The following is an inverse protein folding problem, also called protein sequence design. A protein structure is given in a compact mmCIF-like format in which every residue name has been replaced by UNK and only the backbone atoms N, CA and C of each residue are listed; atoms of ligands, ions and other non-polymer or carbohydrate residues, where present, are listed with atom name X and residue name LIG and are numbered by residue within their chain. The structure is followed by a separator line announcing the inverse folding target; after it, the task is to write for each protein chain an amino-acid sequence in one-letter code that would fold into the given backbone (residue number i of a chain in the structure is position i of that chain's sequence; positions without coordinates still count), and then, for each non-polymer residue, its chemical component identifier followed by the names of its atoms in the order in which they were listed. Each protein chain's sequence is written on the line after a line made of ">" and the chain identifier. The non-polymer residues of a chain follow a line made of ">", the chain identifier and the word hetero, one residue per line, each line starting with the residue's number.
data_IF_750506603153
#
_entry.id   IF_750506603153
#
_cell.length_a   1.000
_cell.length_b   1.000
_cell.length_c   1.000
_cell.angle_alpha   90.00
_cell.angle_beta   90.00
_cell.angle_gamma   90.00
#
_symmetry.space_group_name_H-M   'P 1'
#
loop_
_entity.id
_entity.type
_entity.pdbx_description
1 polymer ?
#
# COMPACT_ATOMS: atom_id res chain seq x y z
N UNK A 1 5.90 9.07 11.08
CA UNK A 1 5.45 9.95 10.78
C UNK A 1 4.36 10.69 11.60
N UNK A 2 4.16 11.47 12.25
CA UNK A 2 2.97 12.13 13.48
C UNK A 2 2.81 13.33 12.45
N UNK A 3 1.58 13.30 11.93
CA UNK A 3 1.35 15.24 10.88
C UNK A 3 1.84 16.28 12.05
N UNK A 4 2.55 17.12 11.72
CA UNK A 4 2.23 18.32 12.10
C UNK A 4 0.44 18.82 11.82
N UNK A 5 -0.12 18.61 12.16
CA UNK A 5 -1.45 18.79 12.42
C UNK A 5 -1.87 20.03 13.03
N UNK A 6 -1.88 21.36 12.54
CA UNK A 6 -2.17 22.74 13.29
C UNK A 6 -3.05 22.90 13.89
N UNK A 7 -3.48 23.82 14.79
CA UNK A 7 -4.91 24.29 15.43
C UNK A 7 -5.72 24.58 14.61
N UNK A 8 -6.92 24.02 14.88
CA UNK A 8 -8.29 24.41 13.82
C UNK A 8 -8.70 25.75 13.15
N UNK A 9 -8.27 26.49 12.51
CA UNK A 9 -8.62 28.22 12.40
C UNK A 9 -10.01 28.55 11.23
N UNK A 10 -10.38 29.22 11.28
CA UNK A 10 -11.46 29.98 10.43
C UNK A 10 -10.71 30.29 9.18
N UNK A 11 -9.11 30.27 9.12
CA UNK A 11 -8.70 30.80 7.30
C UNK A 11 -7.18 30.08 7.36
N UNK A 12 -6.55 30.27 6.53
CA UNK A 12 -5.40 29.73 5.85
C UNK A 12 -4.97 27.97 5.94
N UNK A 13 -5.91 27.74 5.71
CA UNK A 13 -6.40 26.30 5.72
C UNK A 13 -6.22 25.15 4.27
N UNK A 14 -5.22 25.89 3.32
CA UNK A 14 -4.72 25.54 2.13
C UNK A 14 -3.59 24.05 2.39
N UNK A 15 -2.69 24.65 3.22
CA UNK A 15 -1.51 23.64 3.11
C UNK A 15 -1.57 22.21 4.43
N UNK A 16 -3.26 23.02 5.38
CA UNK A 16 -3.43 21.47 5.83
C UNK A 16 -4.39 20.62 4.83
N UNK A 17 -5.15 21.41 3.78
CA UNK A 17 -5.81 20.50 3.27
C UNK A 17 -5.07 19.74 1.99
N UNK A 18 -3.35 20.21 1.68
CA UNK A 18 -2.73 19.79 1.26
C UNK A 18 -1.79 17.97 2.12
N UNK A 19 -1.55 18.18 3.49
CA UNK A 19 -1.30 17.56 4.43
C UNK A 19 -2.24 16.53 4.61
N UNK A 20 -3.39 16.93 4.65
CA UNK A 20 -4.45 15.75 4.38
C UNK A 20 -4.02 15.08 3.11
N UNK A 21 -4.16 15.82 2.21
CA UNK A 21 -4.05 14.35 0.97
C UNK A 21 -3.19 13.64 0.93
N UNK A 22 -1.87 14.03 1.49
CA UNK A 22 -0.76 13.63 1.95
C UNK A 22 -0.81 11.96 2.41
N UNK A 23 -1.42 12.44 3.78
CA UNK A 23 -1.98 11.27 4.56
C UNK A 23 -3.03 10.28 3.89
N UNK A 24 -3.56 11.15 3.39
CA UNK A 24 -4.48 10.32 3.06
C UNK A 24 -4.10 8.75 1.95
N UNK A 25 -2.93 9.44 1.30
CA UNK A 25 -2.33 8.86 -0.01
C UNK A 25 -1.36 7.88 0.59
N UNK A 26 -0.65 8.01 2.06
CA UNK A 26 -0.31 7.06 3.43
C UNK A 26 -1.09 5.84 3.14
N UNK A 27 -2.35 6.25 3.83
CA UNK A 27 -3.41 5.66 4.52
C UNK A 27 -3.26 4.52 3.58
N UNK A 28 -4.24 4.83 2.68
CA UNK A 28 -3.99 3.97 0.94
C UNK A 28 -3.05 3.27 0.93
N UNK A 29 -1.85 3.88 0.95
CA UNK A 29 -1.08 2.71 0.37
C UNK A 29 -0.39 1.88 1.70
N UNK A 30 -0.52 1.95 2.88
CA UNK A 30 -0.07 1.27 3.78
C UNK A 30 -1.49 0.36 3.45
N UNK A 31 -2.91 0.26 3.48
CA UNK A 31 -3.86 -0.69 3.41
C UNK A 31 -3.27 -1.36 2.30
N UNK A 32 -2.54 -0.87 1.30
CA UNK A 32 -2.56 -1.95 -0.33
C UNK A 32 -1.19 -2.81 0.60
N UNK A 33 -0.24 -2.18 1.10
CA UNK A 33 0.40 -3.49 1.47
C UNK A 33 0.07 -4.26 2.29
N UNK A 34 -0.47 -3.68 3.56
CA UNK A 34 -0.98 -4.97 4.56
C UNK A 34 -1.42 -6.15 3.69
N UNK A 35 -2.48 -5.63 3.16
CA UNK A 35 -2.98 -6.89 1.78
C UNK A 35 -2.13 -7.95 1.25
N UNK A 36 -1.44 -7.35 1.16
CA UNK A 36 -0.01 -8.05 0.13
C UNK A 36 0.47 -9.18 1.04
N UNK A 37 0.49 -9.17 2.46
CA UNK A 37 0.86 -9.47 3.70
C UNK A 37 0.35 -11.14 3.65
N UNK A 38 -0.98 -10.72 3.40
CA UNK A 38 -2.10 -12.21 3.61
C UNK A 38 -1.80 -12.90 2.35
N UNK A 39 -1.14 -13.16 0.62
CA UNK A 39 -0.78 -13.92 -0.20
C UNK A 39 -0.36 -14.91 0.61
N UNK A 40 0.42 -14.82 1.30
CA UNK A 40 1.54 -16.26 1.26
C UNK A 40 0.63 -17.57 1.93
N UNK A 41 0.22 -16.75 3.16
CA UNK A 41 -0.59 -17.83 3.58
C UNK A 41 -2.08 -18.09 3.20
N UNK A 42 -2.37 -17.39 1.88
CA UNK A 42 -3.73 -17.63 1.55
C UNK A 42 -3.44 -19.29 0.23
N UNK A 43 -1.90 -18.94 -0.41
CA UNK A 43 -1.27 -19.55 -1.43
C UNK A 43 -0.98 -21.06 -0.39
N UNK A 44 -0.36 -20.66 0.79
CA UNK A 44 0.43 -22.24 1.57
C UNK A 44 -0.91 -22.97 1.51
N UNK A 45 -2.49 -22.58 2.41
CA UNK A 45 -3.29 -23.33 2.42
C UNK A 45 -3.46 -23.57 1.27
N UNK A 46 -4.01 -22.68 0.41
CA UNK A 46 -4.89 -23.32 -1.02
C UNK A 46 -4.32 -24.68 -1.70
N UNK A 47 -2.59 -24.40 -1.79
CA UNK A 47 -1.68 -25.59 -2.15
C UNK A 47 -1.47 -26.82 -1.56
N UNK A 48 -1.64 -26.54 -0.30
CA UNK A 48 -1.84 -27.96 0.96
C UNK A 48 -3.10 -28.54 0.77
N UNK A 49 -4.04 -27.94 0.46
CA UNK A 49 -5.61 -28.33 -0.24
C UNK A 49 -5.56 -29.15 -1.32
N UNK A 50 -4.96 -28.45 -2.54
CA UNK A 50 -4.87 -28.91 -4.19
C UNK A 50 -4.14 -30.11 -3.97
N UNK A 51 -3.22 -30.10 -3.22
CA UNK A 51 -2.18 -31.38 -2.78
C UNK A 51 -2.53 -32.76 -2.12
N UNK A 52 -3.60 -32.18 -1.19
CA UNK A 52 -4.09 -33.29 -0.68
C UNK A 52 -5.02 -33.61 -1.48
N UNK A 53 -6.08 -33.14 -2.41
CA UNK A 53 -7.09 -33.72 -3.28
C UNK A 53 -5.98 -34.53 -4.29
N UNK A 54 -4.73 -34.16 -4.61
CA UNK A 54 -4.04 -34.87 -5.36
C UNK A 54 -3.97 -36.16 -5.30
N UNK A 55 -3.11 -36.41 -4.28
CA UNK A 55 -2.71 -37.48 -3.83
C UNK A 55 -3.81 -38.61 -2.91
N UNK A 56 -4.93 -37.91 -2.87
CA UNK A 56 -6.26 -38.98 -2.43
C UNK A 56 -6.98 -39.30 -3.12
N UNK A 57 -7.35 -38.83 -4.71
CA UNK A 57 -7.75 -39.18 -5.85
C UNK A 57 -6.96 -39.46 -7.33
N UNK A 58 -5.64 -40.11 -6.99
CA UNK A 58 -5.34 -39.80 -8.36
C UNK A 58 -5.16 -39.74 -10.12
N UNK A 59 -6.61 -40.51 -9.73
CA UNK A 59 -7.19 -40.91 -11.10
C UNK A 59 -7.36 -39.30 -12.03
N UNK A 60 -7.86 -38.02 -10.59
CA UNK A 60 -8.29 -36.89 -11.22
C UNK A 60 -6.99 -35.71 -11.52
N UNK A 61 -6.87 -35.85 -12.89
CA UNK A 61 -5.84 -34.87 -13.43
C UNK A 61 -5.72 -33.48 -12.82
N UNK A 62 -7.24 -33.00 -12.85
CA UNK A 62 -7.14 -31.21 -12.67
C UNK A 62 -6.89 -31.00 -11.48
N UNK A 63 -6.11 -31.86 -10.10
CA UNK A 63 -5.57 -31.58 -8.85
C UNK A 63 -4.23 -31.52 -8.91
N UNK A 64 -3.50 -32.41 -9.96
CA UNK A 64 -2.10 -32.32 -10.14
C UNK A 64 -1.90 -30.57 -11.25
N UNK A 65 -3.02 -30.43 -11.82
CA UNK A 65 -3.14 -28.90 -12.53
C UNK A 65 -3.17 -27.72 -11.79
N UNK A 66 -4.27 -28.04 -11.01
CA UNK A 66 -4.25 -27.05 -10.13
C UNK A 66 -3.42 -26.92 -8.99
N UNK A 67 -2.44 -27.73 -9.27
CA UNK A 67 -1.10 -27.08 -8.35
C UNK A 67 -0.22 -26.32 -9.08
N UNK A 68 0.16 -27.12 -10.23
CA UNK A 68 0.98 -25.68 -10.96
C UNK A 68 0.42 -24.71 -11.23
N UNK A 69 -0.97 -24.83 -11.61
CA UNK A 69 -1.83 -22.89 -11.46
C UNK A 69 -1.73 -22.38 -10.16
N UNK A 70 -1.61 -22.78 -9.48
CA UNK A 70 -1.29 -22.22 -8.06
C UNK A 70 -0.21 -21.67 -8.01
N UNK A 71 1.02 -22.47 -8.43
CA UNK A 71 2.23 -21.85 -8.23
C UNK A 71 2.74 -21.17 -9.44
N UNK A 72 2.10 -21.14 -10.59
CA UNK A 72 2.37 -19.87 -11.61
C UNK A 72 1.74 -18.82 -11.21
N UNK A 73 0.24 -18.68 -10.62
CA UNK A 73 -0.36 -17.18 -10.22
C UNK A 73 0.25 -16.88 -9.22
N UNK A 74 0.97 -18.01 -8.31
CA UNK A 74 1.87 -16.86 -7.03
C UNK A 74 3.11 -16.31 -8.03
N UNK A 75 3.46 -17.14 -8.70
CA UNK A 75 4.71 -16.24 -9.18
C UNK A 75 4.35 -14.55 -9.87
N UNK A 76 3.54 -14.59 -10.54
CA UNK A 76 3.32 -13.83 -11.48
C UNK A 76 2.54 -12.57 -9.75
N UNK A 77 1.78 -12.93 -9.11
CA UNK A 77 1.44 -12.16 -8.24
C UNK A 77 2.37 -11.64 -7.74
N UNK A 78 3.51 -11.86 -7.00
CA UNK A 78 4.90 -11.84 -6.37
C UNK A 78 5.01 -10.95 -7.26
N UNK A 79 5.87 -11.25 -8.81
CA UNK A 79 6.17 -10.20 -9.54
C UNK A 79 5.43 -9.03 -9.76
N UNK A 80 4.37 -8.54 -9.70
CA UNK A 80 3.45 -7.68 -9.78
C UNK A 80 3.37 -6.80 -8.42
N UNK A 81 3.58 -7.54 -7.08
CA UNK A 81 3.82 -6.56 -6.20
C UNK A 81 4.83 -6.29 -5.97
N UNK A 82 6.31 -6.70 -6.70
CA UNK A 82 7.15 -6.15 -6.55
C UNK A 82 7.24 -4.87 -7.30
N UNK A 83 6.72 -4.44 -8.29
CA UNK A 83 6.47 -3.78 -9.04
C UNK A 83 5.81 -2.80 -8.65
N UNK A 84 4.66 -3.12 -8.06
CA UNK A 84 4.32 -2.33 -7.06
C UNK A 84 4.46 -1.41 -6.51
N UNK A 85 5.33 -1.99 -5.13
CA UNK A 85 6.45 -1.65 -4.21
C UNK A 85 7.08 -0.68 -4.75
N UNK A 86 7.76 -0.98 -5.70
CA UNK A 86 8.61 0.16 -6.71
C UNK A 86 7.74 1.67 -7.03
N UNK A 87 6.60 1.42 -7.59
CA UNK A 87 5.76 2.15 -8.00
C UNK A 87 5.56 3.11 -7.05
N UNK A 88 5.27 2.50 -5.85
CA UNK A 88 4.86 3.32 -4.46
C UNK A 88 5.74 3.93 -3.83
N UNK A 89 6.95 3.45 -3.87
CA UNK A 89 8.11 4.25 -3.01
C UNK A 89 8.27 5.68 -4.77
N UNK A 90 7.91 5.51 -5.63
CA UNK A 90 8.49 6.71 -6.89
C UNK A 90 7.54 7.28 -6.66
N UNK A 91 5.96 7.24 -5.90
CA UNK A 91 4.76 7.67 -5.76
C UNK A 91 4.89 8.89 -4.62
N UNK A 92 5.25 7.85 -3.73
CA UNK A 92 5.13 8.58 -2.42
C UNK A 92 6.34 9.99 -2.35
N UNK A 93 8.15 9.28 -3.35
CA UNK A 93 8.90 10.30 -2.91
C UNK A 93 8.33 11.53 -3.80
N UNK A 94 7.77 11.30 -5.01
CA UNK A 94 7.24 12.71 -5.79
C UNK A 94 6.56 13.50 -5.25
N UNK A 95 5.48 12.95 -4.60
CA UNK A 95 4.36 13.74 -3.47
C UNK A 95 5.10 14.52 -2.14
N UNK A 96 5.51 13.77 -1.46
CA UNK A 96 6.26 14.09 -0.50
C UNK A 96 7.35 15.14 -0.93
N UNK A 97 8.16 14.62 -1.91
CA UNK A 97 9.19 16.55 -2.47
C UNK A 97 8.84 17.76 -2.79
N UNK A 98 7.44 17.84 -3.41
CA UNK A 98 6.84 18.45 -4.21
C UNK A 98 5.93 19.13 -3.25
N UNK A 99 5.57 18.67 -1.86
CA UNK A 99 4.65 19.36 -1.20
C UNK A 99 5.44 19.51 -0.08
N UNK A 100 6.90 18.93 0.00
CA UNK A 100 7.55 19.09 1.73
C UNK A 100 7.21 20.45 2.21
N UNK A 101 7.02 21.41 1.99
CA UNK A 101 7.38 22.87 2.61
C UNK A 101 5.95 23.28 3.23
N UNK A 102 4.66 22.54 2.67
CA UNK A 102 3.22 22.87 3.15
C UNK A 102 2.63 21.70 4.36
N UNK A 103 3.77 20.24 4.25
CA UNK A 103 3.63 19.39 4.89
C UNK A 103 4.05 19.51 6.22
N UNK A 104 5.56 20.44 5.99
CA UNK A 104 6.15 20.78 6.86
C UNK A 104 5.96 22.01 8.02
N UNK A 105 4.97 22.70 7.26
CA UNK A 105 4.73 24.37 7.90
C UNK A 105 3.33 24.76 7.21
N UNK A 106 1.99 24.06 7.49
CA UNK A 106 1.08 23.82 6.51
C UNK A 106 -0.15 25.73 6.44
N UNK A 107 0.53 26.45 7.85
CA UNK A 107 0.01 27.71 8.40
C UNK A 107 1.34 28.71 7.55
N UNK A 108 2.39 27.94 7.07
CA UNK A 108 3.84 28.82 6.56
C UNK A 108 4.23 29.46 7.91
N UNK A 109 5.43 30.20 8.41
CA UNK A 109 5.72 30.90 9.07
C UNK A 109 4.70 31.93 9.95
N UNK A 110 4.26 32.06 11.36
CA UNK A 110 3.21 32.86 11.73
C UNK A 110 3.41 34.50 10.78
N UNK A 111 2.42 35.05 11.35
CA UNK A 111 2.41 36.32 11.01
C UNK A 111 3.51 37.22 11.50
N UNK A 112 4.36 37.74 10.60
CA UNK A 112 4.94 38.99 11.78
C UNK A 112 3.94 39.87 12.45
N UNK A 113 4.21 40.35 13.90
CA UNK A 113 3.28 41.19 14.17
C UNK A 113 3.82 42.54 13.61
N UNK A 114 2.36 42.87 12.61
CA UNK A 114 2.52 44.29 12.32
C UNK A 114 2.17 45.07 13.51
N UNK A 115 3.57 46.08 13.91
CA UNK A 115 3.39 46.82 14.76
C UNK A 115 2.84 48.33 14.05
#
# INVERSE_FOLDING_TARGET
>A
MQLQVPTVEDGNNFGVAVQEKVFELLTNTRTKIEAFQTLLAKYSNERGDAVAKASKSPHVGDYRELVHQLDQTLYCELRLIVLEIRNIYAVLFDIITKNYSKIKKPKGEGRAAIY
#
